data_IF_866673573071
#
_entry.id   IF_866673573071
#
_cell.length_a   1.000
_cell.length_b   1.000
_cell.length_c   1.000
_cell.angle_alpha   90.00
_cell.angle_beta   90.00
_cell.angle_gamma   90.00
#
_symmetry.space_group_name_H-M   'P 1'
#
loop_
_entity.id
_entity.type
_entity.pdbx_description
1 polymer ?
#
# COMPACT_ATOMS: atom_id res chain seq x y z
N UNK A 1 10.08 -9.12 0.60
CA UNK A 1 9.52 -10.19 1.30
C UNK A 1 8.00 -10.79 0.66
N UNK A 2 7.60 -12.09 0.64
CA UNK A 2 6.22 -12.13 0.35
C UNK A 2 5.63 -13.24 1.78
N UNK A 3 4.72 -12.93 2.22
CA UNK A 3 3.85 -14.10 3.23
C UNK A 3 2.52 -14.20 3.25
N UNK A 4 1.87 -14.94 3.49
CA UNK A 4 0.51 -15.22 4.24
C UNK A 4 0.23 -15.39 5.21
N UNK A 5 0.13 -13.60 5.56
CA UNK A 5 -0.27 -13.81 7.47
C UNK A 5 -1.75 -14.66 7.67
N UNK A 6 -2.61 -15.14 6.78
CA UNK A 6 -3.97 -15.40 6.54
C UNK A 6 -4.10 -16.11 5.41
N UNK A 7 -4.95 -16.90 5.42
CA UNK A 7 -5.98 -17.28 4.17
C UNK A 7 -6.31 -15.72 3.15
N UNK A 8 -6.37 -16.39 1.83
CA UNK A 8 -6.56 -15.05 0.79
C UNK A 8 -5.76 -13.84 1.07
N UNK A 9 -5.05 -13.80 1.73
CA UNK A 9 -3.83 -12.35 1.91
C UNK A 9 -2.37 -12.63 1.91
N UNK A 10 -1.88 -12.14 0.39
CA UNK A 10 -0.96 -12.05 0.59
C UNK A 10 -0.26 -10.84 0.83
N UNK A 11 0.69 -10.39 1.33
CA UNK A 11 1.78 -9.64 2.72
C UNK A 11 2.66 -9.38 1.43
N UNK A 12 2.64 -8.36 1.14
CA UNK A 12 4.25 -7.83 0.23
C UNK A 12 5.18 -6.79 1.13
N UNK A 13 6.16 -7.21 1.53
CA UNK A 13 6.99 -6.20 1.96
C UNK A 13 8.00 -5.70 1.34
N UNK A 14 8.27 -4.57 1.21
CA UNK A 14 9.35 -4.17 0.60
C UNK A 14 10.28 -3.09 0.77
N UNK A 15 11.65 -3.36 0.59
CA UNK A 15 12.61 -2.74 1.34
C UNK A 15 13.63 -2.06 0.28
N UNK A 16 14.25 -0.54 0.23
CA UNK A 16 15.26 0.09 -0.43
C UNK A 16 16.24 -0.53 -0.37
N UNK A 17 16.93 -1.18 0.50
CA UNK A 17 18.21 -1.44 1.15
C UNK A 17 17.68 -2.49 2.20
N UNK A 18 18.62 -3.76 1.82
CA UNK A 18 18.45 -5.22 2.91
C UNK A 18 18.96 -5.04 4.36
N UNK A 19 19.59 -3.67 4.29
CA UNK A 19 20.17 -3.47 5.70
C UNK A 19 19.66 -2.72 7.04
N UNK A 20 18.46 -2.11 5.93
CA UNK A 20 17.58 -1.58 6.75
C UNK A 20 17.03 -1.87 8.18
N UNK A 21 17.28 -1.62 9.39
CA UNK A 21 16.32 -1.79 10.70
C UNK A 21 14.80 -1.54 11.11
N UNK A 22 14.58 -2.25 10.93
CA UNK A 22 13.30 -2.88 10.94
C UNK A 22 12.83 -2.37 12.39
N UNK A 23 12.45 -0.72 12.25
CA UNK A 23 11.70 -0.06 13.40
C UNK A 23 10.08 -0.89 13.81
N UNK A 24 9.90 -1.67 13.44
CA UNK A 24 8.41 -2.34 13.94
C UNK A 24 7.37 -1.60 14.46
N UNK A 25 6.67 -1.84 14.11
CA UNK A 25 5.55 -2.60 15.69
C UNK A 25 6.95 -4.00 16.04
N UNK A 26 7.26 -3.96 17.60
CA UNK A 26 7.84 -4.83 18.01
C UNK A 26 6.61 -5.58 19.26
N UNK A 27 4.97 -6.08 18.89
CA UNK A 27 4.56 -6.74 19.76
C UNK A 27 4.41 -8.35 18.69
N UNK A 28 4.15 -8.89 19.80
CA UNK A 28 3.78 -10.05 19.85
C UNK A 28 2.40 -10.14 18.30
N UNK A 29 2.53 -10.94 17.62
CA UNK A 29 1.32 -11.06 16.51
C UNK A 29 1.07 -12.61 16.81
N UNK A 30 -0.09 -12.34 17.01
CA UNK A 30 -1.19 -14.07 16.85
C UNK A 30 -1.14 -14.74 15.18
N UNK A 31 -0.12 -15.49 15.00
CA UNK A 31 0.21 -16.11 13.89
C UNK A 31 -0.53 -17.07 13.41
N UNK A 32 -1.74 -17.89 14.00
CA UNK A 32 -2.32 -19.02 14.46
C UNK A 32 -2.47 -19.44 12.64
N UNK A 33 -3.33 -18.43 12.03
CA UNK A 33 -3.71 -18.58 10.50
C UNK A 33 -2.98 -18.75 9.55
N UNK A 34 -1.53 -18.39 9.99
CA UNK A 34 -0.71 -18.38 8.73
C UNK A 34 -0.41 -19.25 8.25
N UNK A 35 -0.28 -19.40 6.36
CA UNK A 35 -0.14 -20.30 6.13
C UNK A 35 1.01 -20.07 5.29
N UNK A 36 1.48 -21.36 4.70
CA UNK A 36 2.84 -21.90 3.74
C UNK A 36 1.79 -21.48 2.35
N UNK A 37 2.37 -20.49 1.53
CA UNK A 37 2.46 -19.80 0.56
C UNK A 37 2.88 -21.09 -0.76
N UNK A 38 2.23 -21.33 -1.75
CA UNK A 38 2.21 -21.70 -3.20
C UNK A 38 3.07 -21.16 -3.91
N UNK A 39 4.43 -21.44 -4.39
CA UNK A 39 4.84 -20.54 -4.98
C UNK A 39 5.49 -21.49 -6.54
N UNK A 40 5.50 -21.07 -7.47
CA UNK A 40 5.70 -21.11 -9.06
C UNK A 40 6.39 -20.18 -9.01
N UNK A 41 7.64 -20.51 -9.72
CA UNK A 41 8.57 -19.58 -10.84
C UNK A 41 9.15 -20.16 -12.25
N UNK A 42 9.16 -19.47 -13.07
CA UNK A 42 9.66 -19.57 -14.13
C UNK A 42 10.98 -18.73 -14.34
N UNK A 43 11.24 -18.93 -15.53
CA UNK A 43 12.54 -17.58 -16.21
C UNK A 43 11.77 -16.14 -15.99
N UNK A 44 11.02 -15.95 -16.42
CA UNK A 44 10.37 -14.68 -16.77
C UNK A 44 9.16 -14.17 -15.56
N UNK A 45 8.54 -15.35 -14.50
CA UNK A 45 7.33 -14.92 -13.78
C UNK A 45 7.79 -15.57 -12.69
N UNK A 46 7.21 -14.72 -11.58
CA UNK A 46 7.02 -15.77 -10.28
C UNK A 46 5.66 -15.64 -10.20
N UNK A 47 4.75 -16.74 -9.66
CA UNK A 47 3.58 -16.60 -9.43
C UNK A 47 3.33 -17.32 -7.71
N UNK A 48 2.60 -16.80 -6.96
CA UNK A 48 2.58 -16.95 -5.19
C UNK A 48 0.78 -17.14 -5.27
N UNK A 49 0.51 -17.85 -4.76
CA UNK A 49 -1.03 -18.30 -4.44
C UNK A 49 -0.73 -18.66 -3.00
N UNK A 50 -2.01 -17.63 -2.26
CA UNK A 50 -2.71 -18.14 -1.23
C UNK A 50 -4.63 -18.36 -1.25
N UNK A 51 -4.75 -18.98 -1.10
CA UNK A 51 -6.56 -19.59 -1.30
C UNK A 51 -6.72 -19.20 -2.94
N UNK A 52 -7.32 -18.69 -2.89
CA UNK A 52 -7.70 -17.86 -4.48
C UNK A 52 -7.25 -16.88 -4.85
N UNK A 53 -6.23 -16.11 -4.20
CA UNK A 53 -5.54 -15.01 -4.23
C UNK A 53 -4.28 -15.49 -4.99
N UNK A 54 -3.74 -14.59 -6.06
CA UNK A 54 -2.90 -14.78 -6.51
C UNK A 54 -1.97 -13.65 -7.44
N UNK A 55 -0.47 -13.38 -6.45
CA UNK A 55 -0.21 -12.87 -7.04
C UNK A 55 1.25 -13.14 -8.05
N UNK A 56 1.18 -12.24 -9.23
CA UNK A 56 1.84 -12.87 -10.31
C UNK A 56 2.77 -11.62 -10.54
N UNK A 57 4.22 -12.09 -10.55
CA UNK A 57 5.53 -11.06 -10.59
C UNK A 57 5.88 -11.53 -11.80
N UNK A 58 5.72 -10.75 -12.83
CA UNK A 58 6.76 -10.15 -14.34
C UNK A 58 8.24 -9.69 -13.43
N UNK A 59 9.02 -10.59 -14.07
CA UNK A 59 10.80 -10.80 -13.80
C UNK A 59 11.45 -9.50 -14.96
N UNK A 60 10.92 -9.62 -15.71
CA UNK A 60 11.33 -9.25 -16.63
C UNK A 60 10.94 -7.52 -17.07
N UNK A 61 9.82 -6.89 -16.81
CA UNK A 61 9.44 -5.36 -16.97
C UNK A 61 8.72 -5.00 -15.84
N UNK A 62 9.15 -6.57 -14.40
CA UNK A 62 8.75 -5.70 -13.31
C UNK A 62 7.52 -5.01 -13.17
N UNK A 63 6.44 -5.89 -12.96
CA UNK A 63 4.83 -5.66 -12.85
C UNK A 63 4.55 -6.66 -11.58
N UNK A 64 3.37 -6.25 -10.92
CA UNK A 64 3.10 -7.05 -10.08
C UNK A 64 1.39 -7.08 -10.40
N UNK A 65 0.87 -8.19 -10.67
CA UNK A 65 -1.35 -8.65 -10.60
C UNK A 65 -0.92 -9.07 -9.81
N UNK A 66 -2.76 -8.59 -9.18
CA UNK A 66 -3.11 -9.43 -8.28
C UNK A 66 -4.37 -10.29 -8.66
N UNK A 67 -4.46 -11.09 -8.77
CA UNK A 67 -5.74 -11.90 -9.41
C UNK A 67 -6.27 -12.68 -8.28
N UNK A 68 -7.56 -13.42 -8.61
CA UNK A 68 -8.79 -13.74 -8.04
C UNK A 68 -9.12 -15.04 -8.85
N UNK A 69 -8.57 -16.70 -8.58
CA UNK A 69 -9.06 -17.15 -10.12
C UNK A 69 -8.91 -17.14 -11.33
N UNK A 70 -7.67 -16.32 -11.40
CA UNK A 70 -7.03 -16.17 -12.59
C UNK A 70 -8.01 -14.61 -13.35
N UNK A 71 -9.03 -13.97 -12.32
CA UNK A 71 -9.10 -13.05 -12.81
C UNK A 71 -8.60 -11.35 -12.11
N UNK A 72 -8.38 -10.54 -13.50
CA UNK A 72 -7.58 -9.36 -12.38
C UNK A 72 -8.09 -8.45 -11.44
N UNK A 73 -7.57 -8.28 -10.32
CA UNK A 73 -8.49 -7.72 -9.08
C UNK A 73 -7.91 -6.07 -9.31
N UNK A 74 -6.16 -5.84 -9.21
CA UNK A 74 -5.27 -4.85 -9.38
C UNK A 74 -3.96 -5.17 -10.05
N UNK A 75 -3.22 -4.64 -10.23
CA UNK A 75 -1.80 -4.10 -10.82
C UNK A 75 -0.79 -3.12 -10.12
N UNK A 76 0.41 -3.38 -10.44
CA UNK A 76 1.38 -2.25 -10.10
C UNK A 76 2.03 -2.27 -11.02
N UNK A 77 2.44 -1.57 -12.36
CA UNK A 77 3.37 -1.50 -13.22
C UNK A 77 5.06 -1.06 -12.97
N UNK A 78 5.50 -1.07 -13.87
CA UNK A 78 6.72 -0.21 -13.55
C UNK A 78 7.01 1.09 -13.41
N UNK A 79 7.55 1.43 -12.11
CA UNK A 79 8.08 2.51 -11.61
C UNK A 79 6.32 2.75 -10.50
N UNK A 80 5.54 2.15 -10.69
CA UNK A 80 4.35 1.95 -9.15
C UNK A 80 5.16 2.29 -8.04
N UNK A 81 6.37 1.21 -7.71
CA UNK A 81 7.06 1.12 -6.98
C UNK A 81 8.01 2.05 -7.01
N UNK A 82 8.04 2.66 -5.43
CA UNK A 82 9.97 3.48 -5.90
C UNK A 82 10.15 4.05 -4.53
N UNK A 83 11.14 4.29 -4.45
CA UNK A 83 11.76 4.99 -3.48
C UNK A 83 12.43 6.29 -3.97
N UNK A 84 11.52 7.14 -3.16
CA UNK A 84 11.54 8.71 -3.13
C UNK A 84 12.54 9.36 -2.43
N UNK A 85 13.13 9.97 -2.58
CA UNK A 85 14.27 11.28 -1.54
C UNK A 85 13.11 12.76 -1.98
N UNK A 86 13.12 13.09 -0.87
CA UNK A 86 12.50 14.80 -1.28
C UNK A 86 14.16 15.69 -0.79
N UNK A 87 14.84 16.09 -1.50
CA UNK A 87 15.63 17.01 -1.49
C UNK A 87 15.24 17.96 -1.80
N UNK A 88 14.10 19.07 -0.87
CA UNK A 88 14.18 20.35 -0.80
C UNK A 88 14.63 20.90 0.03
N UNK A 89 15.66 21.63 -1.09
CA UNK A 89 16.73 22.78 -0.42
C UNK A 89 15.60 23.90 -0.71
N UNK A 90 14.64 24.29 0.11
CA UNK A 90 14.20 25.46 0.46
C UNK A 90 14.54 26.45 1.15
N UNK A 91 14.61 27.25 0.82
CA UNK A 91 15.61 28.55 1.57
C UNK A 91 16.83 28.58 2.89
N UNK A 92 17.39 29.17 2.61
CA UNK A 92 18.64 29.29 3.40
C UNK A 92 18.54 28.89 4.64
N UNK A 93 17.58 28.83 5.45
CA UNK A 93 17.62 28.87 6.81
C UNK A 93 16.98 26.78 7.28
N UNK A 94 16.44 26.31 6.44
CA UNK A 94 15.86 24.84 6.67
C UNK A 94 17.33 23.57 6.12
N UNK A 95 17.88 23.38 7.09
CA UNK A 95 18.74 22.72 6.84
C UNK A 95 17.91 21.28 6.88
N UNK A 96 17.48 21.08 5.18
CA UNK A 96 16.47 19.94 4.59
C UNK A 96 17.01 18.62 5.39
N UNK A 97 15.89 17.89 6.18
CA UNK A 97 15.71 16.77 6.06
C UNK A 97 15.59 15.91 4.96
N UNK A 98 16.43 14.91 4.23
CA UNK A 98 16.69 14.34 3.39
C UNK A 98 15.57 13.12 4.12
N UNK A 99 14.23 13.65 3.65
CA UNK A 99 13.04 12.70 3.77
C UNK A 99 12.70 11.58 2.65
N UNK A 100 12.95 10.24 3.40
CA UNK A 100 12.50 9.37 2.19
C UNK A 100 11.48 8.66 2.41
N UNK A 101 11.21 8.36 0.84
CA UNK A 101 9.78 7.57 1.08
C UNK A 101 9.87 6.35 0.10
N UNK A 102 8.88 5.31 0.91
CA UNK A 102 8.53 4.36 -0.20
C UNK A 102 7.40 4.45 -0.39
N UNK A 103 6.84 4.32 -1.86
CA UNK A 103 5.47 4.61 -2.70
C UNK A 103 5.17 3.30 -3.49
N UNK A 104 3.88 3.19 -3.39
CA UNK A 104 3.81 2.19 -4.34
C UNK A 104 2.38 2.69 -4.87
N UNK A 105 1.92 2.30 -5.75
CA UNK A 105 0.79 2.57 -6.64
C UNK A 105 0.10 1.02 -7.56
N UNK A 106 -0.87 1.23 -6.86
CA UNK A 106 -2.13 0.32 -7.59
C UNK A 106 -3.22 0.29 -8.50
N UNK A 107 -3.11 -0.01 -9.88
CA UNK A 107 -4.20 0.54 -10.32
C UNK A 107 -5.74 0.11 -10.09
N UNK A 108 -6.54 1.39 -10.44
CA UNK A 108 -8.27 1.29 -10.29
C UNK A 108 -8.43 0.83 -12.09
N UNK A 109 -9.69 -0.16 -12.26
CA UNK A 109 -10.58 -0.06 -13.20
C UNK A 109 -11.83 0.71 -13.44
N UNK A 110 -11.90 0.98 -14.34
CA UNK A 110 -13.30 1.88 -14.81
C UNK A 110 -14.46 1.27 -13.90
N UNK A 111 -15.07 2.39 -13.08
CA UNK A 111 -16.12 2.65 -12.22
C UNK A 111 -15.75 1.84 -10.79
N UNK A 112 -14.28 1.68 -10.91
CA UNK A 112 -13.95 1.29 -9.22
C UNK A 112 -13.92 2.37 -8.24
N UNK A 113 -14.59 1.71 -7.19
CA UNK A 113 -14.65 2.88 -6.21
C UNK A 113 -14.14 2.55 -4.96
N UNK A 114 -13.79 3.65 -4.20
CA UNK A 114 -12.73 3.03 -2.75
C UNK A 114 -13.22 3.50 -2.21
N UNK A 115 -13.63 2.91 -0.90
CA UNK A 115 -14.19 3.04 0.76
C UNK A 115 -12.85 2.40 1.68
N UNK A 116 -13.25 3.34 3.05
CA UNK A 116 -12.84 3.51 4.27
C UNK A 116 -11.73 4.34 4.67
N UNK A 117 -10.45 4.03 4.97
CA UNK A 117 -9.52 4.95 5.32
C UNK A 117 -9.75 5.63 6.98
N UNK A 118 -10.09 4.35 7.68
CA UNK A 118 -10.81 5.03 8.80
C UNK A 118 -12.29 5.98 8.77
N UNK A 119 -12.67 6.03 10.26
CA UNK A 119 -13.76 7.29 10.34
C UNK A 119 -13.47 8.73 10.17
N UNK A 120 -14.30 8.63 8.86
CA UNK A 120 -13.89 10.63 8.65
C UNK A 120 -15.21 11.47 8.18
N UNK A 121 -15.19 12.92 8.34
CA UNK A 121 -15.85 13.89 8.00
C UNK A 121 -15.61 13.87 6.31
N UNK A 122 -14.98 13.57 5.70
CA UNK A 122 -15.22 13.87 4.17
C UNK A 122 -16.18 12.35 3.30
N UNK A 123 -16.37 12.51 2.25
CA UNK A 123 -16.98 12.25 1.50
C UNK A 123 -16.92 10.18 1.53
N UNK A 124 -18.02 9.75 1.54
CA UNK A 124 -17.81 8.08 1.87
C UNK A 124 -16.78 7.06 0.59
N UNK A 125 -17.42 7.66 -0.58
CA UNK A 125 -16.41 7.20 -1.81
C UNK A 125 -15.04 7.84 -1.93
N UNK A 126 -14.17 7.77 -1.64
CA UNK A 126 -12.49 7.78 -1.87
C UNK A 126 -12.14 8.66 -2.90
N UNK A 127 -12.79 8.29 -4.24
CA UNK A 127 -12.09 8.78 -5.01
C UNK A 127 -11.56 10.21 -5.24
N UNK A 128 -11.16 11.03 -5.77
CA UNK A 128 -10.38 11.91 -6.00
C UNK A 128 -9.99 12.57 -4.49
N UNK A 129 -9.80 12.30 -3.42
CA UNK A 129 -9.27 12.58 -1.99
C UNK A 129 -7.65 12.09 -1.86
N UNK A 130 -7.13 12.98 -1.20
CA UNK A 130 -5.88 12.61 -0.52
C UNK A 130 -5.96 12.47 0.67
N UNK A 131 -5.49 11.40 1.24
CA UNK A 131 -6.03 11.29 2.92
C UNK A 131 -4.49 10.78 3.52
N UNK A 132 -4.83 11.34 4.68
CA UNK A 132 -3.35 11.28 5.35
C UNK A 132 -4.14 10.30 6.98
N UNK A 133 -2.97 9.28 6.97
CA UNK A 133 -3.58 8.26 7.95
C UNK A 133 -2.73 9.00 9.44
N UNK A 134 -3.55 9.60 9.80
CA UNK A 134 -2.86 9.53 11.68
C UNK A 134 -3.60 10.33 12.69
N UNK A 135 -3.48 9.81 13.56
CA UNK A 135 -4.72 9.48 14.87
C UNK A 135 -4.20 11.28 14.97
N UNK A 136 -5.49 12.01 15.29
CA UNK A 136 -5.32 13.36 15.70
C UNK A 136 -6.69 13.55 16.24
N UNK A 137 -6.66 14.96 17.70
CA UNK A 137 -8.52 15.20 17.83
C UNK A 137 -8.46 16.04 16.96
N UNK A 138 -9.22 15.92 15.94
CA UNK A 138 -10.66 16.16 15.54
C UNK A 138 -11.38 16.91 15.40
N UNK A 139 -11.69 18.52 14.82
CA UNK A 139 -13.15 18.78 15.10
C UNK A 139 -14.21 18.38 13.35
N UNK A 140 -15.46 18.59 13.50
CA UNK A 140 -16.04 18.17 12.30
C UNK A 140 -16.15 18.99 11.30
N UNK A 141 -15.42 19.71 10.98
CA UNK A 141 -14.97 20.63 10.35
C UNK A 141 -13.87 20.16 9.46
N UNK A 142 -12.48 19.58 10.16
CA UNK A 142 -11.65 19.27 9.46
C UNK A 142 -11.29 17.87 8.82
N UNK A 143 -10.55 17.39 7.83
CA UNK A 143 -10.20 16.36 7.58
C UNK A 143 -9.56 15.25 8.66
N UNK A 144 -9.03 16.01 9.56
CA UNK A 144 -8.21 15.25 11.03
C UNK A 144 -9.06 14.20 11.42
N UNK A 145 -8.64 13.15 12.01
CA UNK A 145 -9.96 12.01 12.34
C UNK A 145 -8.90 11.42 13.90
N UNK A 146 -9.53 10.94 14.53
CA UNK A 146 -8.72 9.98 15.62
C UNK A 146 -8.78 8.12 15.18
N UNK A 147 -9.69 8.41 14.60
CA UNK A 147 -9.93 6.93 13.80
C UNK A 147 -9.32 6.65 12.73
N UNK A 148 -7.96 6.66 12.12
CA UNK A 148 -7.60 6.19 11.17
C UNK A 148 -7.20 4.66 10.86
N UNK A 149 -7.58 4.48 10.10
CA UNK A 149 -7.61 2.81 9.34
C UNK A 149 -6.27 2.67 8.03
N UNK A 150 -5.24 2.78 7.86
CA UNK A 150 -4.70 2.49 6.39
C UNK A 150 -5.07 1.71 6.02
N UNK A 151 -6.79 0.82 5.31
CA UNK A 151 -7.06 0.09 4.95
C UNK A 151 -8.08 0.46 4.33
N UNK A 152 -8.43 0.31 2.85
CA UNK A 152 -9.43 0.63 1.65
C UNK A 152 -10.13 -0.56 1.07
N UNK A 153 -11.17 -0.73 0.49
CA UNK A 153 -11.77 -1.30 -0.41
C UNK A 153 -12.29 -1.20 -0.90
N UNK A 154 -12.61 -2.24 -2.16
CA UNK A 154 -13.18 -1.57 -3.33
C UNK A 154 -14.62 -2.46 -3.72
N UNK A 155 -15.17 -1.45 -4.68
CA UNK A 155 -16.84 -2.47 -5.01
C UNK A 155 -16.35 -3.44 -5.95
N UNK A 156 -14.88 -3.70 -6.26
CA UNK A 156 -14.73 -4.85 -6.61
C UNK A 156 -14.53 -6.27 -5.86
N UNK A 157 -14.48 -6.21 -4.06
CA UNK A 157 -14.62 -7.26 -3.49
C UNK A 157 -13.36 -7.75 -3.16
N UNK A 158 -12.28 -6.85 -3.16
CA UNK A 158 -10.96 -6.89 -2.58
C UNK A 158 -10.51 -5.72 -1.31
N UNK A 159 -9.43 -5.54 -1.39
CA UNK A 159 -9.00 -4.50 0.15
C UNK A 159 -7.47 -4.58 -0.26
N UNK A 160 -6.92 -3.84 0.15
CA UNK A 160 -5.25 -3.40 0.75
C UNK A 160 -5.24 -2.71 2.24
N UNK A 161 -4.54 -3.19 2.63
CA UNK A 161 -3.87 -2.82 4.27
C UNK A 161 -2.20 -2.24 4.15
N UNK A 162 -2.29 -1.03 4.51
CA UNK A 162 -0.30 -0.78 4.28
C UNK A 162 -0.23 -0.86 5.74
N UNK A 163 0.73 -2.12 6.33
CA UNK A 163 1.14 -2.03 7.23
C UNK A 163 2.06 -1.53 7.43
N UNK A 164 2.11 -0.05 8.33
CA UNK A 164 2.77 0.59 8.28
C UNK A 164 2.56 1.43 9.88
N UNK A 165 3.57 1.51 11.00
CA UNK A 165 3.29 2.22 12.09
C UNK A 165 3.38 3.80 12.05
N UNK A 166 3.88 4.73 11.03
CA UNK A 166 3.99 5.96 11.08
C UNK A 166 2.58 6.59 10.22
N UNK A 167 3.20 7.09 9.95
CA UNK A 167 1.80 8.33 8.98
C UNK A 167 1.89 7.57 7.76
N UNK A 168 0.87 7.47 6.84
CA UNK A 168 0.94 6.86 5.74
C UNK A 168 -0.48 7.92 4.98
N UNK A 169 0.50 8.46 3.67
CA UNK A 169 -0.25 9.48 2.97
C UNK A 169 -1.04 8.54 1.79
N UNK A 170 -2.39 8.53 1.21
CA UNK A 170 -3.44 7.90 0.26
C UNK A 170 -3.24 8.94 -0.43
N UNK A 171 -3.33 8.70 -2.14
CA UNK A 171 -3.56 9.46 -2.96
C UNK A 171 -4.20 8.38 -3.60
N UNK A 172 -5.66 8.83 -3.81
CA UNK A 172 -6.99 7.72 -4.35
C UNK A 172 -7.51 9.00 -5.73
N UNK A 173 -7.15 8.40 -6.49
CA UNK A 173 -7.77 8.68 -8.28
C UNK A 173 -6.86 10.27 -8.47
N UNK A 174 -6.11 10.76 -7.31
CA UNK A 174 -5.82 12.38 -7.87
C UNK A 174 -4.87 12.54 -8.41
N UNK A 175 -3.34 12.27 -8.24
CA UNK A 175 -2.37 12.65 -9.31
C UNK A 175 -2.89 11.69 -10.39
N UNK A 176 -3.30 10.43 -10.27
CA UNK A 176 -3.74 9.79 -11.73
C UNK A 176 -5.10 8.95 -11.05
N UNK A 177 -5.89 9.50 -12.04
CA UNK A 177 -7.70 8.74 -12.17
C UNK A 177 -7.71 7.27 -11.91
N UNK A 178 -6.65 6.64 -12.82
CA UNK A 178 -6.80 4.89 -12.76
C UNK A 178 -5.98 4.54 -11.52
N UNK A 179 -5.35 4.91 -10.42
CA UNK A 179 -4.88 4.56 -9.59
C UNK A 179 -4.88 5.00 -8.15
N UNK A 180 -4.71 4.11 -7.25
CA UNK A 180 -4.40 4.32 -5.88
C UNK A 180 -2.82 4.59 -4.98
N UNK A 181 -2.36 5.42 -4.65
CA UNK A 181 -1.45 5.46 -4.70
C UNK A 181 -1.12 5.77 -2.76
N UNK A 182 -0.20 5.49 -2.89
CA UNK A 182 0.25 5.04 -0.88
C UNK A 182 1.75 5.33 -0.98
N UNK A 183 1.98 6.47 0.17
CA UNK A 183 3.10 6.85 0.75
C UNK A 183 3.64 6.60 2.32
N UNK A 184 5.09 6.07 2.31
CA UNK A 184 5.07 5.88 4.07
C UNK A 184 6.62 6.58 4.06
N UNK A 185 7.21 7.46 5.21
CA UNK A 185 8.33 7.74 5.37
C UNK A 185 8.82 6.58 5.58
N UNK A 186 10.52 6.42 5.09
CA UNK A 186 11.03 5.31 5.68
C UNK A 186 11.74 4.78 4.30
N UNK A 187 12.50 3.53 4.42
CA UNK A 187 13.29 2.91 3.74
C UNK A 187 12.49 1.40 3.24
N UNK A 188 11.20 1.37 4.05
CA UNK A 188 10.56 -0.04 4.18
C UNK A 188 8.93 0.27 4.11
#
# INVERSE_FOLDING_TARGET
>A
RITAPMPEVIRVQTFHHMGVVDRGPKFELELSNAEELEAEETENLLTVRSGHLSLVIDKENWSMRYERDGELLTKSGWRDLSYLKTDWKGFAYDKGSEDAYMRQQLGLSVDELVYGLGERFTPFVKNGQSVEIWNEDGGTSTEQSYKNIPFYLTNRGYGVFVNHPEKVEFEVATEQVTKVGFSVKGES
#
